data_IF_099989373497
#
_entry.id   IF_099989373497
#
_cell.length_a   1.000
_cell.length_b   1.000
_cell.length_c   1.000
_cell.angle_alpha   90.00
_cell.angle_beta   90.00
_cell.angle_gamma   90.00
#
_symmetry.space_group_name_H-M   'P 1'
#
loop_
_entity.id
_entity.type
_entity.pdbx_description
1 polymer ?
#
# COMPACT_ATOMS: atom_id res chain seq x y z
N UNK A 1 -12.29 5.48 8.38
CA UNK A 1 -10.52 5.98 7.31
C UNK A 1 -10.38 5.72 6.12
N UNK A 2 -9.81 5.80 5.38
CA UNK A 2 -9.67 5.96 4.08
C UNK A 2 -9.11 4.38 3.47
N UNK A 3 -9.87 3.44 2.52
CA UNK A 3 -9.75 2.46 1.79
C UNK A 3 -8.23 2.38 0.72
N UNK A 4 -8.38 3.52 0.10
CA UNK A 4 -7.28 4.30 -0.71
C UNK A 4 -6.30 5.53 -0.45
N UNK A 5 -5.21 5.43 -1.26
CA UNK A 5 -4.37 6.39 -1.21
C UNK A 5 -4.62 7.19 -3.43
N UNK A 6 -4.40 7.95 -3.33
CA UNK A 6 -4.52 8.79 -4.67
C UNK A 6 -4.04 9.94 -4.65
N UNK A 7 -3.15 9.25 -6.35
CA UNK A 7 -2.14 10.46 -6.97
C UNK A 7 -3.24 11.81 -7.53
N UNK A 8 -2.88 12.44 -7.97
CA UNK A 8 -3.43 13.25 -8.69
C UNK A 8 -2.03 14.03 -9.67
N UNK A 9 -1.22 15.30 -8.78
CA UNK A 9 -0.51 16.10 -9.33
C UNK A 9 0.96 16.19 -8.18
N UNK A 10 0.39 15.20 -7.31
CA UNK A 10 1.66 15.01 -6.35
C UNK A 10 1.60 13.27 -5.59
N UNK A 11 2.81 13.15 -5.35
CA UNK A 11 2.68 11.39 -4.79
C UNK A 11 1.58 11.76 -3.50
N UNK A 12 1.28 9.88 -3.00
CA UNK A 12 0.82 10.03 -1.40
C UNK A 12 2.12 9.48 -1.10
N UNK A 13 2.06 9.66 0.67
CA UNK A 13 2.82 8.89 1.15
C UNK A 13 2.34 8.28 2.19
N UNK A 14 2.92 7.36 2.82
CA UNK A 14 2.64 6.51 4.32
C UNK A 14 4.10 6.27 4.96
N UNK A 15 3.77 7.17 6.08
CA UNK A 15 4.84 6.88 7.50
C UNK A 15 4.93 5.45 7.77
N UNK A 16 5.54 5.02 8.81
CA UNK A 16 5.57 4.17 9.66
C UNK A 16 4.00 4.43 10.29
N UNK A 17 3.27 2.99 10.41
CA UNK A 17 2.03 3.03 11.63
C UNK A 17 0.85 3.87 11.01
N UNK A 18 1.24 4.16 9.57
CA UNK A 18 0.28 5.05 8.80
C UNK A 18 -0.32 3.56 7.58
N UNK A 19 -2.22 3.62 7.55
CA UNK A 19 -2.71 2.05 6.86
C UNK A 19 -3.75 3.13 6.15
N UNK A 20 -4.18 2.25 5.26
CA UNK A 20 -5.46 1.85 4.51
C UNK A 20 -5.93 0.63 4.62
N UNK A 21 -7.87 1.07 5.48
CA UNK A 21 -8.24 -0.15 6.06
C UNK A 21 -9.19 -0.58 4.56
N UNK A 22 -9.52 -1.89 4.94
CA UNK A 22 -10.60 -2.75 3.75
C UNK A 22 -11.95 -1.79 4.29
N UNK A 23 -12.85 -1.75 3.45
CA UNK A 23 -13.97 -1.02 3.64
C UNK A 23 -15.38 -1.53 4.79
N UNK A 24 -15.39 -2.75 4.74
CA UNK A 24 -17.01 -3.25 4.95
C UNK A 24 -16.45 -4.14 6.61
N UNK A 25 -15.46 -4.57 6.65
CA UNK A 25 -15.41 -5.62 8.22
C UNK A 25 -13.83 -5.42 8.79
N UNK A 26 -13.00 -4.45 8.20
CA UNK A 26 -11.51 -3.76 8.40
C UNK A 26 -10.97 -4.71 8.75
N UNK A 27 -10.95 -5.80 8.20
CA UNK A 27 -10.20 -7.36 8.54
C UNK A 27 -9.10 -7.36 8.10
N UNK A 28 -8.81 -6.16 6.92
CA UNK A 28 -7.42 -5.91 6.53
C UNK A 28 -7.26 -4.79 6.57
N UNK A 29 -5.33 -4.16 6.70
CA UNK A 29 -4.62 -3.15 6.20
C UNK A 29 -3.67 -3.25 5.53
N UNK A 30 -3.58 -2.50 4.88
CA UNK A 30 -2.28 -2.41 3.69
C UNK A 30 -1.58 -1.07 4.15
N UNK A 31 -0.25 -1.14 5.01
CA UNK A 31 0.81 0.45 4.83
C UNK A 31 2.29 -0.50 5.75
N UNK A 32 2.70 0.97 6.20
CA UNK A 32 4.32 0.73 6.79
C UNK A 32 3.84 0.28 8.01
N UNK A 33 4.21 -0.76 8.57
CA UNK A 33 4.53 -1.13 9.84
C UNK A 33 5.70 -1.85 10.16
N UNK A 34 6.08 -0.74 11.59
CA UNK A 34 7.80 -1.16 11.72
C UNK A 34 8.92 -1.27 10.77
N UNK A 35 8.56 -0.44 9.58
CA UNK A 35 9.50 -0.26 8.60
C UNK A 35 9.52 -0.89 7.45
N UNK A 36 8.28 -1.84 7.29
CA UNK A 36 8.21 -2.75 6.41
C UNK A 36 7.07 -2.45 6.08
N UNK A 37 6.67 -2.45 4.69
CA UNK A 37 5.48 -2.57 4.72
C UNK A 37 4.82 -4.06 3.61
N UNK A 38 3.62 -3.96 4.20
CA UNK A 38 2.47 -5.37 3.88
C UNK A 38 1.38 -5.17 4.10
N UNK A 39 0.53 -6.53 3.92
CA UNK A 39 -0.95 -6.43 4.67
C UNK A 39 -0.82 -7.66 5.77
N UNK A 40 -2.03 -7.23 6.65
CA UNK A 40 -1.72 -6.89 8.13
C UNK A 40 -3.58 -7.42 8.68
N UNK A 41 -3.64 -8.03 9.13
CA UNK A 41 -5.25 -8.66 9.72
C UNK A 41 -5.29 -7.38 10.65
N UNK A 42 -6.55 -6.75 10.32
CA UNK A 42 -6.64 -5.69 11.43
C UNK A 42 -8.29 -6.27 12.54
N UNK A 43 -8.02 -5.72 12.94
CA UNK A 43 -9.45 -5.64 14.11
C UNK A 43 -9.87 -4.26 14.49
N UNK A 44 -10.25 -3.70 13.43
CA UNK A 44 -11.02 -2.11 12.91
C UNK A 44 -9.67 -1.33 12.70
N UNK A 45 -10.43 -0.23 12.90
CA UNK A 45 -9.41 0.90 12.30
C UNK A 45 -8.45 1.56 12.99
N UNK A 46 -8.63 1.04 14.37
CA UNK A 46 -7.54 1.95 15.37
C UNK A 46 -6.26 0.78 15.69
N UNK A 47 -6.79 -0.87 15.48
CA UNK A 47 -6.02 -2.02 16.03
C UNK A 47 -5.58 -2.66 14.75
N UNK A 48 -4.08 -2.67 14.34
CA UNK A 48 -3.65 -3.51 13.25
C UNK A 48 -2.98 -4.62 14.41
N UNK A 49 -2.77 -6.02 13.90
CA UNK A 49 -1.85 -7.10 15.03
C UNK A 49 -0.83 -7.28 13.82
N UNK A 50 0.57 -7.35 14.80
CA UNK A 50 1.64 -7.81 14.35
C UNK A 50 1.68 -8.84 13.19
N UNK A 51 1.13 -9.28 13.30
CA UNK A 51 0.70 -10.59 12.37
C UNK A 51 0.37 -10.03 10.80
N UNK A 52 1.01 -9.99 10.31
CA UNK A 52 1.46 -9.50 8.82
C UNK A 52 0.95 -11.15 8.35
N UNK A 53 -0.10 -10.83 7.19
CA UNK A 53 -0.21 -11.74 6.30
C UNK A 53 0.50 -11.99 5.26
N UNK A 54 1.10 -10.69 4.50
CA UNK A 54 2.49 -11.06 3.71
C UNK A 54 3.05 -9.96 4.08
N UNK A 55 4.05 -9.60 3.19
CA UNK A 55 5.52 -8.15 3.74
C UNK A 55 6.23 -8.15 2.62
N UNK A 56 6.45 -7.32 1.69
CA UNK A 56 7.61 -7.03 1.23
C UNK A 56 8.60 -7.95 1.70
N UNK A 57 9.67 -8.71 0.46
CA UNK A 57 10.86 -9.16 1.22
C UNK A 57 12.39 -8.17 1.27
N UNK A 58 12.61 -7.92 2.58
CA UNK A 58 13.62 -6.64 2.63
C UNK A 58 13.44 -5.43 2.55
N UNK A 59 12.70 -4.90 4.04
CA UNK A 59 13.05 -3.35 4.56
C UNK A 59 13.87 -3.91 5.25
N UNK A 60 15.50 -2.94 4.54
CA UNK A 60 16.50 -3.38 5.75
C UNK A 60 16.31 -2.47 6.95
N UNK A 61 17.04 -2.75 8.41
CA UNK A 61 16.62 -1.84 9.49
C UNK A 61 17.17 -0.39 10.11
N UNK A 62 17.90 -0.18 9.32
CA UNK A 62 18.73 1.09 9.76
C UNK A 62 18.33 2.31 8.64
N UNK A 63 16.79 2.28 9.35
CA UNK A 63 16.45 4.07 9.11
C UNK A 63 14.49 3.89 9.34
N UNK A 64 14.17 5.75 9.26
CA UNK A 64 12.57 5.11 9.09
C UNK A 64 12.17 5.33 7.84
N UNK A 65 11.21 4.54 7.56
CA UNK A 65 10.92 4.04 6.09
C UNK A 65 9.23 4.60 5.89
N UNK A 66 9.12 5.35 5.08
CA UNK A 66 7.39 5.56 4.34
C UNK A 66 7.53 4.87 3.00
N UNK A 67 6.52 4.53 2.48
CA UNK A 67 5.85 4.25 0.92
C UNK A 67 5.66 5.73 0.36
N UNK A 68 5.93 5.83 -1.26
CA UNK A 68 5.46 6.53 -1.93
C UNK A 68 4.58 6.23 -3.12
N UNK A 69 3.47 6.59 -3.05
CA UNK A 69 2.95 6.66 -4.75
C UNK A 69 3.05 7.53 -5.39
N UNK A 70 3.87 7.39 -6.43
CA UNK A 70 4.20 8.49 -7.09
C UNK A 70 3.91 8.69 -8.56
N UNK A 71 3.65 10.02 -8.89
CA UNK A 71 3.35 10.25 -10.03
C UNK A 71 3.48 9.89 -11.75
N UNK A 72 4.29 8.84 -11.14
CA UNK A 72 4.76 8.37 -12.73
C UNK A 72 4.38 6.90 -13.09
N UNK A 73 3.70 6.67 -11.55
CA UNK A 73 2.85 4.94 -10.99
C UNK A 73 3.43 4.23 -10.55
N UNK A 74 4.52 5.02 -9.80
CA UNK A 74 5.93 3.76 -9.10
C UNK A 74 5.28 3.23 -7.77
N UNK A 75 5.03 2.79 -6.96
CA UNK A 75 5.44 2.10 -5.33
C UNK A 75 6.51 2.27 -5.17
N UNK A 76 7.16 2.82 -4.27
CA UNK A 76 8.25 3.05 -3.81
C UNK A 76 8.53 2.91 -2.41
N UNK A 77 9.52 2.63 -1.97
CA UNK A 77 10.19 2.31 -0.43
C UNK A 77 11.02 3.01 -0.36
N UNK A 78 11.24 4.25 0.33
CA UNK A 78 11.91 5.31 0.63
C UNK A 78 12.72 5.06 2.66
N UNK A 79 13.84 4.94 2.59
CA UNK A 79 14.36 4.75 3.61
C UNK A 79 15.28 6.43 4.02
N UNK A 80 15.20 6.76 5.49
CA UNK A 80 15.96 7.75 5.79
C UNK A 80 17.16 7.39 6.52
N UNK A 81 18.35 8.21 7.10
CA UNK A 81 18.55 9.17 6.08
C UNK A 81 19.22 9.37 4.38
N UNK A 82 19.16 8.12 4.03
CA UNK A 82 20.24 7.33 3.02
C UNK A 82 19.78 7.28 2.29
N UNK A 83 18.32 7.47 1.96
CA UNK A 83 17.64 7.21 0.28
C UNK A 83 17.50 6.35 -0.31
N UNK A 84 17.86 4.91 0.45
CA UNK A 84 17.66 4.08 -0.27
C UNK A 84 16.14 3.50 -0.30
N UNK A 85 16.58 3.21 -1.88
CA UNK A 85 14.90 3.43 -2.52
C UNK A 85 14.93 1.45 -2.63
N UNK A 86 13.81 0.56 -2.46
CA UNK A 86 13.46 -0.57 -2.47
C UNK A 86 12.60 -0.29 -3.56
N UNK A 87 12.01 -0.71 -4.53
CA UNK A 87 10.94 -0.46 -5.77
C UNK A 87 10.86 -2.00 -6.03
N UNK A 88 9.22 -2.58 -5.07
CA UNK A 88 8.71 -3.41 -6.08
C UNK A 88 8.11 -2.57 -7.47
N UNK A 89 9.15 -2.79 -7.97
CA UNK A 89 8.55 -2.15 -9.48
C UNK A 89 7.08 -3.13 -10.46
N UNK A 90 5.92 -2.47 -10.25
CA UNK A 90 4.91 -2.51 -10.87
C UNK A 90 4.29 -1.24 -11.93
N UNK A 91 5.00 -1.19 -12.99
CA UNK A 91 4.72 -0.36 -14.37
C UNK A 91 3.49 -1.01 -14.80
N UNK A 92 2.35 -0.38 -14.21
CA UNK A 92 1.11 -0.31 -14.69
C UNK A 92 1.01 0.48 -15.74
N UNK A 93 1.38 0.18 -16.99
CA UNK A 93 1.72 1.33 -18.34
C UNK A 93 0.33 1.77 -19.11
N UNK A 94 -0.40 1.14 -18.28
CA UNK A 94 -2.32 1.32 -18.90
C UNK A 94 -2.81 2.65 -17.78
N UNK A 95 -2.28 3.32 -16.75
CA UNK A 95 -2.79 4.23 -15.72
C UNK A 95 -2.48 5.24 -16.40
N UNK A 96 -3.37 6.56 -16.71
CA UNK A 96 -3.79 7.56 -16.62
C UNK A 96 -3.73 8.85 -14.91
N UNK A 97 -3.06 9.77 -14.83
CA UNK A 97 -3.97 9.94 -13.68
C UNK A 97 -5.39 10.83 -13.66
N UNK A 98 -5.90 10.94 -11.98
CA UNK A 98 -5.79 10.77 -11.00
C UNK A 98 -5.61 8.84 -11.02
N UNK A 99 -5.00 8.35 -10.63
CA UNK A 99 -5.42 6.91 -9.88
C UNK A 99 -5.28 6.77 -8.34
N UNK A 100 -5.57 5.35 -8.36
CA UNK A 100 -5.77 5.65 -6.78
C UNK A 100 -5.29 3.78 -6.38
N UNK A 101 -4.59 3.71 -5.24
CA UNK A 101 -4.31 2.61 -4.63
C UNK A 101 -5.01 2.24 -3.46
N UNK A 102 -5.73 1.25 -3.33
CA UNK A 102 -6.76 0.58 -2.29
C UNK A 102 -6.42 -1.02 -1.95
N UNK A 103 -7.00 -1.18 -0.90
CA UNK A 103 -7.19 -2.74 -0.54
C UNK A 103 -8.69 -2.89 -0.43
N UNK A 104 -9.29 -4.16 -0.58
CA UNK A 104 -10.48 -4.39 -0.74
C UNK A 104 -10.72 -5.47 0.97
N UNK A 105 -11.93 -5.60 1.06
CA UNK A 105 -12.07 -6.91 1.94
C UNK A 105 -12.23 -7.98 1.94
N UNK A 106 -11.31 -8.60 0.42
CA UNK A 106 -11.07 -9.66 -0.02
C UNK A 106 -9.61 -9.91 0.80
N UNK A 107 -8.19 -9.03 1.48
CA UNK A 107 -7.16 -8.17 1.34
C UNK A 107 -6.92 -8.28 0.30
N UNK A 108 -7.11 -8.42 -1.28
CA UNK A 108 -7.07 -8.05 -2.34
C UNK A 108 -6.28 -6.39 -2.56
N UNK A 109 -4.84 -6.08 -2.89
CA UNK A 109 -4.35 -4.40 -3.10
C UNK A 109 -4.92 -4.57 -4.63
N UNK A 110 -5.85 -2.91 -4.67
CA UNK A 110 -5.82 -2.77 -6.31
C UNK A 110 -5.54 -1.84 -7.14
N UNK A 111 -5.29 -1.30 -7.85
CA UNK A 111 -5.31 0.15 -8.64
C UNK A 111 -5.78 0.05 -9.35
N UNK A 112 -6.84 1.72 -9.25
CA UNK A 112 -7.94 1.68 -10.21
C UNK A 112 -7.26 3.43 -10.81
N UNK A 113 -8.09 3.74 -11.87
CA UNK A 113 -7.94 5.25 -12.60
C UNK A 113 -8.77 6.18 -12.30
N UNK A 114 -8.87 6.90 -12.70
CA UNK A 114 -9.77 7.95 -12.23
C UNK A 114 -11.53 7.99 -12.14
N UNK A 115 -11.60 6.97 -13.41
CA UNK A 115 -13.18 6.32 -13.43
C UNK A 115 -13.41 5.07 -12.66
N UNK A 116 -12.50 4.91 -11.61
CA UNK A 116 -12.69 3.92 -10.44
C UNK A 116 -12.51 2.69 -11.09
N UNK A 117 -12.30 2.14 -12.38
CA UNK A 117 -11.85 1.03 -13.39
C UNK A 117 -10.15 0.42 -12.76
N UNK A 118 -10.69 -1.29 -12.07
CA UNK A 118 -9.66 -1.83 -11.91
C UNK A 118 -8.40 -2.26 -12.90
N UNK A 119 -7.40 -1.73 -13.04
CA UNK A 119 -6.37 -1.81 -14.21
C UNK A 119 -5.28 -3.02 -13.55
N UNK A 120 -5.30 -2.82 -12.32
CA UNK A 120 -4.29 -4.12 -11.52
C UNK A 120 -4.80 -4.47 -10.35
N UNK A 121 -4.63 -5.78 -9.74
CA UNK A 121 -5.02 -6.61 -8.90
C UNK A 121 -3.73 -7.43 -8.32
N UNK A 122 -3.71 -7.50 -7.15
CA UNK A 122 -2.87 -8.42 -6.78
C UNK A 122 -2.57 -9.70 -6.50
N UNK A 123 -4.08 -10.12 -6.56
CA UNK A 123 -4.75 -11.42 -6.57
C UNK A 123 -4.19 -12.05 -5.50
N UNK A 124 -3.78 -11.45 -4.39
CA UNK A 124 -3.40 -11.41 -2.81
C UNK A 124 -4.73 -12.32 -1.81
N UNK A 125 -5.70 -12.67 -2.87
CA UNK A 125 -7.04 -13.18 -2.01
C UNK A 125 -6.57 -14.44 -1.48
N UNK A 126 -7.24 -14.60 0.05
CA UNK A 126 -6.73 -15.63 0.83
C UNK A 126 -7.71 -16.83 -0.10
N UNK A 127 -7.14 -17.47 -0.69
CA UNK A 127 -7.49 -19.23 -1.34
C UNK A 127 -8.30 -19.39 0.46
N UNK A 128 -9.42 -19.79 0.59
CA UNK A 128 -10.31 -19.78 1.68
C UNK A 128 -9.65 -20.83 2.82
#
# INVERSE_FOLDING_TARGET
PSSSICVSTASALLYNNDFIYSPTSEIYAAGMLNNQFGIYKAYGYDNVTSTAIWTASQTSTSGTCYLALQTDRNLVVYTLPSGYVWTPFINNGGIGLPFCFSILDSGNLIWTNSSGIIIWQSNSAQSG
#
